data_IF_281233238951
#
_entry.id   IF_281233238951
#
_cell.length_a   1.000
_cell.length_b   1.000
_cell.length_c   1.000
_cell.angle_alpha   90.00
_cell.angle_beta   90.00
_cell.angle_gamma   90.00
#
_symmetry.space_group_name_H-M   'P 1'
#
loop_
_entity.id
_entity.type
_entity.pdbx_description
1 polymer ?
#
# COMPACT_ATOMS: atom_id res chain seq x y z
N UNK A 1 5.71 -17.80 -9.82
CA UNK A 1 6.48 -17.08 -9.70
C UNK A 1 6.23 -15.46 -10.31
N UNK A 2 5.05 -14.29 -9.35
CA UNK A 2 4.71 -13.83 -10.10
C UNK A 2 6.05 -12.09 -9.81
N UNK A 3 6.55 -11.91 -10.53
CA UNK A 3 7.33 -10.45 -10.74
C UNK A 3 7.29 -9.91 -12.06
N UNK A 4 6.45 -8.72 -11.33
CA UNK A 4 6.50 -7.63 -12.48
C UNK A 4 6.90 -6.37 -11.40
N UNK A 5 8.19 -6.25 -12.53
CA UNK A 5 8.54 -4.85 -11.97
C UNK A 5 7.96 -3.72 -12.70
N UNK A 6 7.49 -2.88 -12.40
CA UNK A 6 7.13 -1.68 -11.87
C UNK A 6 8.12 -0.47 -11.78
N UNK A 7 8.40 0.47 -12.53
CA UNK A 7 9.70 0.96 -12.54
C UNK A 7 9.34 1.90 -10.90
N UNK A 8 10.19 1.53 -9.80
CA UNK A 8 10.55 1.91 -8.63
C UNK A 8 10.47 3.26 -8.42
N UNK A 9 9.27 3.69 -7.98
CA UNK A 9 8.84 4.87 -7.22
C UNK A 9 9.63 4.76 -5.86
N UNK A 10 10.43 5.54 -5.47
CA UNK A 10 11.27 5.50 -4.09
C UNK A 10 10.32 5.66 -2.67
N UNK A 11 10.52 4.00 -2.24
CA UNK A 11 9.92 4.59 -0.65
C UNK A 11 10.66 5.09 0.05
N UNK A 12 10.20 5.19 1.53
CA UNK A 12 10.79 6.08 2.32
C UNK A 12 10.39 5.59 3.71
N UNK A 13 11.23 5.17 4.34
CA UNK A 13 11.91 4.79 5.93
C UNK A 13 11.10 6.72 6.65
N UNK A 14 10.41 6.86 7.00
CA UNK A 14 9.57 7.76 7.47
C UNK A 14 9.71 8.30 8.82
N UNK A 15 10.30 9.40 9.11
CA UNK A 15 10.21 9.96 10.35
C UNK A 15 9.27 11.69 10.55
N UNK A 16 8.75 11.98 12.03
CA UNK A 16 8.34 13.38 11.66
C UNK A 16 9.10 14.43 10.83
N UNK A 17 7.99 15.19 9.72
CA UNK A 17 8.63 16.07 9.24
C UNK A 17 9.50 15.61 7.47
N UNK A 18 9.19 14.58 7.84
CA UNK A 18 9.76 14.16 6.32
C UNK A 18 8.53 14.34 5.40
N UNK A 19 9.64 14.84 3.84
CA UNK A 19 9.06 15.37 2.87
C UNK A 19 9.31 14.22 1.94
N UNK A 20 8.60 13.89 0.78
CA UNK A 20 8.20 12.99 0.27
C UNK A 20 7.48 13.87 -1.41
N UNK A 21 8.16 14.69 -2.18
CA UNK A 21 8.17 15.10 -3.15
C UNK A 21 7.47 14.40 -4.38
N UNK A 22 6.41 15.24 -5.49
CA UNK A 22 6.14 14.33 -6.79
C UNK A 22 7.08 13.98 -7.74
N UNK A 23 6.68 13.16 -8.12
CA UNK A 23 7.77 13.01 -9.27
C UNK A 23 8.39 14.37 -10.21
N UNK A 24 6.89 15.14 -10.60
CA UNK A 24 7.21 16.46 -11.07
C UNK A 24 7.26 17.72 -10.29
N UNK A 25 7.85 17.52 -9.39
CA UNK A 25 7.36 18.77 -7.92
C UNK A 25 6.48 19.79 -8.10
N UNK A 26 5.51 19.15 -8.70
CA UNK A 26 4.31 19.89 -8.21
C UNK A 26 3.64 20.26 -6.89
N UNK A 27 3.80 18.97 -6.02
CA UNK A 27 3.20 18.63 -4.70
C UNK A 27 3.87 17.70 -4.01
N UNK A 28 3.70 18.19 -2.73
CA UNK A 28 4.70 17.85 -1.52
C UNK A 28 4.51 16.99 -0.72
N UNK A 29 4.18 15.77 -0.13
CA UNK A 29 3.58 15.03 0.54
C UNK A 29 4.68 15.19 2.40
N UNK A 30 4.39 15.39 2.86
CA UNK A 30 5.05 15.86 4.30
C UNK A 30 4.24 14.82 5.73
N UNK A 31 5.10 13.82 6.44
CA UNK A 31 4.63 13.26 7.04
C UNK A 31 4.62 14.07 8.42
N UNK A 32 3.57 13.81 9.34
CA UNK A 32 3.37 14.81 10.67
C UNK A 32 3.09 14.00 12.06
N UNK A 33 3.43 12.39 11.89
CA UNK A 33 2.69 11.14 12.94
C UNK A 33 1.73 10.77 13.01
N UNK A 34 0.71 11.51 12.85
CA UNK A 34 -0.39 10.87 12.85
C UNK A 34 -1.61 11.67 11.38
N UNK A 35 -0.77 12.87 10.93
CA UNK A 35 -1.69 13.18 9.76
C UNK A 35 -0.37 13.28 8.61
N UNK A 36 -0.36 13.07 7.49
CA UNK A 36 -0.15 13.78 6.29
C UNK A 36 -0.17 14.95 5.71
N UNK A 37 0.15 15.60 5.24
CA UNK A 37 -0.28 16.83 4.57
C UNK A 37 0.38 16.84 3.19
N UNK A 38 -0.38 17.35 1.98
CA UNK A 38 -0.41 17.04 1.01
C UNK A 38 -0.60 18.69 0.54
N UNK A 39 0.47 19.17 0.55
CA UNK A 39 0.46 20.61 0.52
C UNK A 39 -0.13 21.88 1.29
N UNK A 40 -1.02 21.93 1.12
CA UNK A 40 -2.14 22.79 2.37
C UNK A 40 -3.23 21.63 3.04
N UNK A 41 -3.61 20.40 1.93
CA UNK A 41 -4.35 19.40 2.50
C UNK A 41 -3.99 18.53 3.35
N UNK A 42 -4.85 19.05 4.80
CA UNK A 42 -4.65 17.53 5.81
C UNK A 42 -4.92 16.26 5.90
N UNK A 43 -4.51 15.12 6.02
CA UNK A 43 -4.83 14.15 6.11
C UNK A 43 -4.64 12.94 6.79
N UNK A 44 -5.61 12.68 7.79
CA UNK A 44 -5.49 12.03 9.10
C UNK A 44 -4.54 10.42 8.64
N UNK A 45 -3.84 9.46 9.37
CA UNK A 45 -3.52 8.27 9.09
C UNK A 45 -3.56 8.18 10.34
N UNK A 46 -2.61 6.40 9.94
CA UNK A 46 -2.22 5.99 11.09
C UNK A 46 -0.53 5.93 11.33
N UNK A 47 0.01 4.78 11.87
CA UNK A 47 1.28 5.07 11.96
C UNK A 47 1.82 4.84 10.30
N UNK A 48 2.50 5.56 9.90
CA UNK A 48 2.73 5.52 8.14
C UNK A 48 4.09 4.33 7.87
N UNK A 49 3.81 3.50 7.39
CA UNK A 49 5.11 2.39 7.33
C UNK A 49 5.99 2.52 5.72
N UNK A 50 5.54 3.54 4.96
CA UNK A 50 6.11 4.03 3.60
C UNK A 50 5.19 4.55 2.87
N UNK A 51 5.77 6.25 2.18
CA UNK A 51 4.58 6.38 1.12
C UNK A 51 5.86 6.62 -0.22
N UNK A 52 4.83 6.81 -0.95
CA UNK A 52 5.29 6.94 -2.22
C UNK A 52 4.35 7.48 -3.61
N UNK A 53 4.50 8.42 -4.51
CA UNK A 53 3.99 9.21 -5.40
C UNK A 53 3.66 7.96 -6.60
N UNK A 54 2.64 8.09 -7.16
CA UNK A 54 2.40 7.42 -8.85
C UNK A 54 3.19 7.92 -9.72
N UNK A 55 3.92 7.62 -10.79
CA UNK A 55 4.50 8.51 -11.92
C UNK A 55 4.08 9.76 -12.21
N UNK A 56 2.75 9.80 -12.50
CA UNK A 56 2.02 11.23 -13.27
C UNK A 56 1.95 12.06 -12.05
N UNK A 57 2.33 11.62 -10.72
CA UNK A 57 2.36 13.10 -9.75
C UNK A 57 0.67 13.41 -9.06
N UNK A 58 -0.40 12.07 -9.14
CA UNK A 58 -1.57 12.86 -9.35
C UNK A 58 -1.81 11.77 -7.72
N UNK A 59 -1.33 10.70 -7.26
CA UNK A 59 -1.89 10.06 -5.98
C UNK A 59 -0.53 9.54 -5.22
N UNK A 60 -0.83 10.05 -3.99
CA UNK A 60 0.16 9.50 -3.41
C UNK A 60 -0.30 7.77 -2.59
N UNK A 61 0.32 6.95 -2.54
CA UNK A 61 0.14 5.52 -2.14
C UNK A 61 0.83 5.65 -0.52
N UNK A 62 0.19 5.31 0.29
CA UNK A 62 0.43 4.93 1.69
C UNK A 62 0.03 3.55 1.86
N UNK A 63 1.55 3.17 2.74
CA UNK A 63 1.04 1.91 3.94
C UNK A 63 1.18 2.25 5.07
N UNK A 64 -0.28 2.11 5.90
CA UNK A 64 -0.24 2.52 7.16
C UNK A 64 -0.72 0.60 7.91
N UNK A 65 0.34 0.78 9.39
CA UNK A 65 0.04 0.08 10.06
C UNK A 65 -1.28 -0.12 10.87
N UNK A 66 -1.55 -1.04 11.06
CA UNK A 66 -2.80 -1.03 12.14
C UNK A 66 -2.39 -2.38 12.88
N UNK A 67 -3.49 -2.32 13.96
CA UNK A 67 -3.57 -2.95 14.79
C UNK A 67 -3.71 -4.77 14.41
N UNK A 68 -2.60 -5.54 14.06
CA UNK A 68 -2.64 -7.01 13.49
C UNK A 68 -2.15 -7.30 11.86
N UNK A 69 -1.86 -5.83 11.86
CA UNK A 69 -0.61 -5.96 9.99
C UNK A 69 -0.61 -4.61 9.44
N UNK A 70 -1.27 -4.07 8.59
CA UNK A 70 -0.72 -3.23 7.52
C UNK A 70 -1.96 -2.90 6.45
N UNK A 71 -2.82 -1.81 5.77
CA UNK A 71 -3.31 -1.31 5.07
C UNK A 71 -3.02 -0.81 3.78
N UNK A 72 -3.11 -0.83 2.79
CA UNK A 72 -2.64 0.32 1.55
C UNK A 72 -4.02 1.44 1.32
N UNK A 73 -3.43 3.00 1.43
CA UNK A 73 -4.43 3.91 1.40
C UNK A 73 -4.03 4.20 -0.14
N UNK A 74 -4.69 5.34 -0.56
CA UNK A 74 -4.25 6.14 -2.19
C UNK A 74 -5.40 7.44 -1.68
N UNK A 75 -4.26 8.19 -1.94
CA UNK A 75 -4.56 9.49 -1.91
C UNK A 75 -4.86 10.49 -3.25
N UNK A 76 -5.77 10.69 -3.70
CA UNK A 76 -5.82 10.49 -5.30
C UNK A 76 -6.52 12.00 -5.69
N UNK A 77 -5.82 13.11 -6.70
CA UNK A 77 -6.34 14.45 -6.65
C UNK A 77 -7.41 14.16 -8.19
N UNK A 78 -8.98 14.43 -7.61
CA UNK A 78 -10.09 14.26 -8.06
C UNK A 78 -10.73 15.92 -8.33
N UNK A 79 -10.49 16.31 -9.17
CA UNK A 79 -11.00 17.91 -9.81
C UNK A 79 -10.69 18.88 -8.64
N UNK A 80 -9.00 18.88 -8.58
CA UNK A 80 -8.40 20.12 -7.76
C UNK A 80 -8.81 19.40 -6.36
N UNK A 81 -9.29 18.24 -5.64
CA UNK A 81 -9.43 17.86 -4.62
C UNK A 81 -9.27 16.85 -3.94
N UNK A 82 -8.24 16.33 -3.18
CA UNK A 82 -7.41 15.53 -2.53
C UNK A 82 -8.21 14.18 -1.90
N UNK A 83 -8.71 13.18 -2.30
CA UNK A 83 -9.49 12.17 -1.76
C UNK A 83 -8.62 10.93 -1.34
N UNK A 84 -9.04 10.63 -0.14
CA UNK A 84 -8.50 9.17 0.43
C UNK A 84 -9.57 8.17 0.12
N UNK A 85 -8.87 6.76 -0.28
CA UNK A 85 -9.34 6.03 -0.51
C UNK A 85 -8.48 4.48 0.12
N UNK A 86 -9.23 3.41 0.84
CA UNK A 86 -8.58 2.50 1.14
C UNK A 86 -9.13 1.78 0.42
N UNK A 87 -7.32 0.48 0.37
CA UNK A 87 -7.61 -0.50 -0.47
C UNK A 87 -7.45 -1.55 -0.17
N UNK A 88 -9.04 -2.72 0.04
CA UNK A 88 -9.34 -3.91 0.75
C UNK A 88 -9.22 -4.93 -0.40
N UNK A 89 -8.62 -6.30 0.27
CA UNK A 89 -7.97 -7.31 -0.44
C UNK A 89 -9.72 -7.71 -0.77
N UNK A 90 -10.03 -8.55 -1.83
CA UNK A 90 -10.86 -9.19 -2.80
C UNK A 90 -11.35 -10.47 -1.61
N UNK A 91 -11.14 -10.59 -0.57
CA UNK A 91 -11.99 -11.20 0.41
C UNK A 91 -13.05 -10.47 1.13
N UNK A 92 -13.85 -11.31 1.74
CA UNK A 92 -15.14 -10.56 2.33
C UNK A 92 -14.81 -10.63 4.02
N UNK A 93 -13.94 -11.19 4.97
CA UNK A 93 -13.78 -11.46 5.88
C UNK A 93 -12.08 -11.74 6.08
N UNK A 94 -11.65 -11.20 7.18
CA UNK A 94 -10.22 -11.10 7.26
C UNK A 94 -10.02 -10.84 8.73
N UNK A 95 -8.94 -11.89 9.58
CA UNK A 95 -8.92 -11.33 11.43
C UNK A 95 -7.83 -10.64 11.15
N UNK A 96 -6.35 -10.64 9.99
CA UNK A 96 -5.09 -9.88 9.82
C UNK A 96 -5.19 -9.43 8.36
N UNK A 97 -4.61 -8.44 8.14
CA UNK A 97 -4.25 -8.00 7.15
C UNK A 97 -3.05 -7.42 6.82
N UNK A 98 -1.71 -7.81 5.85
CA UNK A 98 -0.62 -7.11 5.47
C UNK A 98 -0.44 -6.95 4.40
N UNK A 99 -0.33 -5.46 3.97
CA UNK A 99 1.01 -5.69 2.59
C UNK A 99 2.29 -6.41 2.71
N UNK A 100 2.36 -7.27 1.72
CA UNK A 100 3.56 -7.65 1.66
C UNK A 100 4.26 -7.57 0.26
N UNK A 101 3.57 -6.77 -0.59
CA UNK A 101 4.05 -6.10 -1.48
C UNK A 101 3.39 -5.53 -2.19
N UNK A 102 4.03 -4.55 -2.60
CA UNK A 102 3.68 -3.01 -3.25
C UNK A 102 4.52 -2.59 -4.41
N UNK A 103 4.30 -2.34 -5.88
CA UNK A 103 4.66 -1.55 -7.06
C UNK A 103 4.01 -0.52 -7.40
N UNK A 104 4.57 0.41 -7.96
CA UNK A 104 3.64 1.96 -7.59
C UNK A 104 4.11 2.25 -9.38
N UNK A 105 3.48 2.24 -10.28
CA UNK A 105 3.30 2.73 -11.39
C UNK A 105 2.84 4.07 -12.04
N UNK A 106 3.04 4.47 -12.83
CA UNK A 106 2.80 5.92 -13.49
C UNK A 106 1.03 6.28 -12.97
N UNK A 107 0.26 5.12 -13.19
CA UNK A 107 -1.13 5.64 -12.52
C UNK A 107 -1.81 4.71 -12.03
N UNK A 108 -1.13 3.51 -11.70
CA UNK A 108 -1.63 2.22 -10.97
C UNK A 108 -0.71 1.84 -9.99
N UNK A 109 -1.57 0.45 -9.08
CA UNK A 109 -0.47 0.28 -7.57
C UNK A 109 -0.86 -1.19 -7.94
N UNK A 110 0.38 -2.17 -8.03
CA UNK A 110 -0.04 -3.43 -7.85
C UNK A 110 0.27 -3.36 -6.19
N UNK A 111 -0.91 -4.30 -5.69
CA UNK A 111 -0.61 -4.67 -4.33
C UNK A 111 -0.85 -6.50 -4.25
N UNK A 112 0.23 -6.49 -3.13
CA UNK A 112 0.03 -8.13 -2.60
C UNK A 112 0.03 -7.99 -0.83
N UNK A 113 -1.30 -8.49 -0.61
CA UNK A 113 -1.73 -9.02 0.60
C UNK A 113 -1.53 -10.14 0.87
N UNK A 114 -0.84 -10.80 2.17
CA UNK A 114 -1.36 -11.83 3.36
C UNK A 114 -2.57 -11.57 4.07
N UNK A 115 -2.94 -12.49 4.23
CA UNK A 115 -4.50 -12.67 4.76
C UNK A 115 -4.59 -13.97 5.71
N UNK A 116 -4.91 -13.62 6.79
CA UNK A 116 -5.33 -14.62 7.98
C UNK A 116 -7.02 -14.65 7.64
N UNK A 117 -7.94 -15.64 8.40
CA UNK A 117 -9.05 -16.02 8.01
C UNK A 117 -9.13 -16.85 9.06
N UNK A 118 -9.97 -16.70 10.44
CA UNK A 118 -10.64 -17.54 11.49
C UNK A 118 -11.68 -18.26 10.61
N UNK A 119 -11.55 -19.59 10.56
CA UNK A 119 -13.24 -20.37 9.83
C UNK A 119 -13.32 -21.72 10.78
N UNK A 120 -14.39 -21.43 11.76
CA UNK A 120 -14.76 -22.39 12.17
C UNK A 120 -13.64 -22.86 13.55
N UNK A 121 -13.01 -23.77 13.52
CA UNK A 121 -11.87 -23.80 15.07
C UNK A 121 -10.79 -23.88 14.36
N UNK A 122 -10.43 -23.22 12.85
CA UNK A 122 -9.22 -23.39 12.46
C UNK A 122 -8.55 -22.15 11.63
N UNK A 123 -7.67 -21.59 11.25
CA UNK A 123 -7.31 -20.46 10.40
C UNK A 123 -6.71 -20.99 9.24
N UNK A 124 -7.41 -20.17 7.86
CA UNK A 124 -6.75 -20.29 6.56
C UNK A 124 -5.77 -19.01 6.57
N UNK A 125 -5.04 -19.67 5.29
CA UNK A 125 -3.73 -18.63 5.32
C UNK A 125 -4.14 -18.59 3.56
N UNK A 126 -3.67 -17.06 3.70
CA UNK A 126 -4.18 -16.19 2.25
C UNK A 126 -3.11 -15.70 1.22
N UNK A 127 -2.49 -15.78 0.34
CA UNK A 127 -2.07 -14.58 -0.42
C UNK A 127 -2.90 -13.96 -1.64
N UNK A 128 -2.80 -13.05 -1.78
CA UNK A 128 -3.83 -12.24 -2.93
C UNK A 128 -2.60 -11.36 -3.61
N UNK A 129 -2.87 -11.01 -4.55
CA UNK A 129 -2.17 -9.97 -5.71
C UNK A 129 -2.93 -9.12 -6.43
N UNK A 130 -3.39 -7.95 -6.96
CA UNK A 130 -3.95 -7.20 -7.65
C UNK A 130 -3.86 -5.83 -8.10
N UNK A 131 -3.70 -5.46 -9.33
CA UNK A 131 -3.78 -4.18 -9.73
C UNK A 131 -4.80 -2.93 -9.71
N UNK A 132 -4.57 -2.21 -8.84
CA UNK A 132 -5.46 -1.14 -8.73
C UNK A 132 -5.52 -0.05 -9.81
N UNK A 133 -6.27 0.54 -10.46
CA UNK A 133 -6.46 2.07 -11.23
C UNK A 133 -6.60 2.81 -10.26
N UNK A 134 -5.40 4.27 -10.00
CA UNK A 134 -5.56 5.16 -9.12
C UNK A 134 -6.65 5.96 -8.55
N UNK A 135 -7.02 6.27 -10.15
CA UNK A 135 -8.08 7.41 -10.74
C UNK A 135 -9.74 6.76 -10.13
N UNK A 136 -10.11 5.46 -10.75
CA UNK A 136 -11.00 4.77 -10.55
C UNK A 136 -11.47 3.90 -9.56
N UNK A 137 -10.29 3.36 -8.69
CA UNK A 137 -10.33 2.43 -7.85
C UNK A 137 -10.44 1.31 -8.75
N UNK A 138 -10.75 0.69 -9.66
CA UNK A 138 -11.18 -0.46 -10.42
C UNK A 138 -9.71 -1.57 -9.88
N UNK A 139 -10.23 -2.29 -9.49
CA UNK A 139 -9.25 -3.57 -9.31
C UNK A 139 -9.43 -4.50 -10.89
N UNK A 140 -7.97 -5.00 -10.44
CA UNK A 140 -7.76 -5.94 -11.80
C UNK A 140 -6.42 -6.97 -11.99
N UNK A 141 -6.64 -7.86 -12.95
CA UNK A 141 -5.14 -8.70 -12.69
C UNK A 141 -5.25 -9.58 -10.86
N UNK A 142 -6.48 -10.11 -10.49
CA UNK A 142 -6.82 -10.44 -9.29
C UNK A 142 -6.02 -11.69 -8.92
N UNK A 143 -5.23 -12.18 -8.12
CA UNK A 143 -4.58 -13.23 -8.37
C UNK A 143 -4.87 -13.66 -6.74
N UNK A 144 -5.27 -14.84 -5.94
CA UNK A 144 -5.23 -14.96 -4.62
C UNK A 144 -5.07 -16.76 -4.90
N UNK A 145 -4.70 -17.25 -3.97
CA UNK A 145 -3.87 -18.55 -3.39
C UNK A 145 -4.06 -18.83 -1.94
N UNK A 146 -4.52 -19.88 -1.51
CA UNK A 146 -4.53 -21.02 -0.21
C UNK A 146 -3.32 -21.02 0.26
N UNK A 147 -2.42 -20.95 0.96
CA UNK A 147 -1.18 -21.11 1.60
C UNK A 147 -1.46 -22.20 2.88
N UNK A 148 -0.61 -22.79 3.03
CA UNK A 148 -0.31 -23.30 4.42
C UNK A 148 0.48 -22.53 5.50
N UNK A 149 0.34 -22.51 6.81
CA UNK A 149 0.99 -22.01 7.72
C UNK A 149 2.01 -21.28 7.76
N UNK A 150 3.09 -22.11 7.34
CA UNK A 150 4.42 -22.38 7.32
C UNK A 150 4.87 -21.72 5.82
N UNK A 151 4.04 -21.26 4.91
CA UNK A 151 4.05 -20.52 3.86
C UNK A 151 3.63 -19.14 4.10
N UNK A 152 2.73 -18.82 4.98
CA UNK A 152 2.74 -18.05 5.16
C UNK A 152 3.18 -17.02 6.20
N UNK A 153 3.72 -17.81 6.86
CA UNK A 153 4.92 -17.19 7.83
C UNK A 153 6.41 -16.42 7.03
N UNK A 154 6.41 -17.18 6.17
CA UNK A 154 7.61 -16.66 5.54
C UNK A 154 7.36 -15.93 4.22
N UNK A 155 6.09 -15.24 3.96
CA UNK A 155 5.90 -14.08 3.37
C UNK A 155 6.63 -12.82 4.14
N UNK A 156 7.41 -11.67 3.67
CA UNK A 156 7.85 -10.68 3.75
C UNK A 156 6.83 -9.79 4.21
N UNK A 157 6.90 -8.94 5.34
CA UNK A 157 6.23 -7.83 5.63
C UNK A 157 6.83 -6.48 5.97
N UNK A 158 6.04 -5.64 4.66
CA UNK A 158 6.58 -4.30 4.85
C UNK A 158 5.79 -3.90 6.06
N UNK A 159 7.47 -3.46 6.48
CA UNK A 159 7.77 -2.97 7.98
C UNK A 159 8.52 -1.38 7.71
N UNK A 160 8.86 -0.46 8.92
CA UNK A 160 9.27 0.71 8.86
C UNK A 160 10.60 0.65 8.68
N UNK A 161 11.39 -0.73 8.58
CA UNK A 161 13.04 -0.96 7.95
C UNK A 161 12.89 -1.47 7.07
N UNK A 162 11.46 -2.38 6.08
CA UNK A 162 12.00 -3.03 4.85
C UNK A 162 12.02 -1.99 3.74
N UNK A 163 13.09 -1.12 3.34
CA UNK A 163 13.70 -1.13 2.39
C UNK A 163 13.62 -2.28 0.90
N UNK A 164 12.70 -1.73 -0.07
CA UNK A 164 12.13 -2.54 -1.04
C UNK A 164 13.37 -2.36 -1.80
N UNK A 165 14.04 -4.13 -1.90
CA UNK A 165 15.04 -4.00 -2.52
C UNK A 165 14.50 -3.85 -4.53
N UNK A 166 15.68 -2.95 -4.96
CA UNK A 166 15.16 -3.16 -6.72
C UNK A 166 15.53 -4.81 -6.45
N UNK A 167 14.59 -5.28 -6.84
CA UNK A 167 14.73 -6.68 -7.49
C UNK A 167 15.06 -6.51 -9.18
N UNK A 168 16.71 -6.78 -9.32
CA UNK A 168 17.37 -6.80 -11.02
C UNK A 168 16.58 -7.66 -11.35
#
# INVERSE_FOLDING_TARGET
>A
MLVVICLCAKTYTLSYGDAVPSPDGRHNAIYLGSQVRIDDYPVKVLTVITMAWTGDGNTLVIVEHLAGGSQLSLIHLVDGQWKRFEIEPPLDRYDDISVVALGVCKDSVRVGYKLRQHKDQDFRFYVCSFDVDSATQTRSNEVTRKLNAASYEKLPQLTKQTSIRKLY
#
